data_IF_203501265630
#
_entry.id   IF_203501265630
#
_cell.length_a   1.000
_cell.length_b   1.000
_cell.length_c   1.000
_cell.angle_alpha   90.00
_cell.angle_beta   90.00
_cell.angle_gamma   90.00
#
_symmetry.space_group_name_H-M   'P 1'
#
loop_
_entity.id
_entity.type
_entity.pdbx_description
1 polymer ?
#
# COMPACT_ATOMS: atom_id res chain seq x y z
N UNK A 1 6.38 3.42 -13.69
CA UNK A 1 5.50 3.97 -14.51
C UNK A 1 4.62 4.01 -13.12
N UNK A 2 3.48 5.62 -12.83
CA UNK A 2 2.96 5.57 -11.53
C UNK A 2 2.26 4.29 -11.06
N UNK A 3 1.69 3.45 -12.07
CA UNK A 3 0.47 2.86 -11.56
C UNK A 3 1.15 1.34 -10.71
N UNK A 4 2.43 0.99 -11.80
CA UNK A 4 3.44 0.25 -11.05
C UNK A 4 3.42 0.38 -9.45
N UNK A 5 4.08 1.74 -9.32
CA UNK A 5 4.15 2.24 -7.84
C UNK A 5 3.32 2.31 -6.77
N UNK A 6 2.21 2.84 -7.34
CA UNK A 6 1.22 2.40 -6.14
C UNK A 6 0.76 0.92 -6.26
N UNK A 7 1.02 0.02 -7.06
CA UNK A 7 0.61 -1.40 -7.17
C UNK A 7 1.95 -1.96 -5.80
N UNK A 8 2.85 -1.43 -5.95
CA UNK A 8 4.22 -2.00 -5.39
C UNK A 8 3.74 -1.58 -3.55
N UNK A 9 3.12 -0.21 -3.20
CA UNK A 9 2.79 0.84 -2.03
C UNK A 9 1.94 -0.15 -1.41
N UNK A 10 0.99 -0.79 -2.21
CA UNK A 10 -0.66 -1.58 -1.47
C UNK A 10 0.12 -3.28 -1.12
N UNK A 11 0.82 -3.61 -2.03
CA UNK A 11 1.80 -4.60 -1.93
C UNK A 11 2.44 -5.01 -0.42
N UNK A 12 3.62 -3.85 -0.58
CA UNK A 12 4.35 -3.98 0.30
C UNK A 12 3.28 -3.80 1.97
N UNK A 13 2.30 -2.80 1.73
CA UNK A 13 1.49 -2.73 3.41
C UNK A 13 0.67 -4.08 3.52
N UNK A 14 0.54 -4.79 2.35
CA UNK A 14 -0.49 -6.08 2.39
C UNK A 14 1.15 -7.14 3.17
N UNK A 15 1.88 -7.03 2.78
CA UNK A 15 3.26 -7.90 3.20
C UNK A 15 3.71 -7.77 4.77
N UNK A 16 3.90 -6.73 5.16
CA UNK A 16 4.66 -6.09 5.92
C UNK A 16 3.53 -5.90 7.35
N UNK A 17 2.01 -5.16 6.98
CA UNK A 17 1.47 -4.45 7.90
C UNK A 17 1.43 -3.83 8.01
N UNK A 18 2.59 -2.66 7.98
CA UNK A 18 2.86 -1.06 8.04
C UNK A 18 3.69 -0.65 7.38
N UNK A 19 4.04 0.15 7.11
CA UNK A 19 5.28 1.32 6.61
C UNK A 19 4.98 2.46 6.52
N UNK A 20 6.30 3.29 7.06
CA UNK A 20 6.30 4.67 7.05
C UNK A 20 6.55 5.19 5.09
N UNK A 21 6.53 6.95 5.45
CA UNK A 21 6.71 7.41 3.96
C UNK A 21 8.04 7.34 3.68
N UNK A 22 8.94 7.72 4.95
CA UNK A 22 10.37 7.94 4.15
C UNK A 22 11.17 7.07 3.88
N UNK A 23 10.54 5.00 4.41
CA UNK A 23 10.97 3.95 4.17
C UNK A 23 10.46 3.46 2.85
N UNK A 24 8.77 3.94 2.55
CA UNK A 24 8.92 3.61 1.04
C UNK A 24 9.55 4.44 -0.03
N UNK A 25 9.39 5.61 0.24
CA UNK A 25 9.82 6.56 -0.39
C UNK A 25 12.06 6.05 -1.12
N UNK A 26 12.46 5.75 0.36
CA UNK A 26 13.86 4.94 0.03
C UNK A 26 13.47 3.45 -1.46
N UNK A 27 12.81 3.04 -0.65
CA UNK A 27 12.28 1.71 -1.42
C UNK A 27 12.15 1.72 -2.81
N UNK A 28 11.09 3.02 -3.26
CA UNK A 28 10.62 2.77 -4.23
C UNK A 28 11.67 4.29 -5.32
N UNK A 29 12.38 4.76 -4.26
CA UNK A 29 13.53 5.92 -4.66
C UNK A 29 12.67 7.08 -5.26
N UNK A 30 11.87 7.88 -4.61
CA UNK A 30 10.93 8.63 -4.82
C UNK A 30 11.12 9.75 -3.64
N UNK A 31 10.69 11.05 -3.81
CA UNK A 31 10.65 12.07 -2.28
C UNK A 31 9.30 11.25 -1.31
N UNK A 32 9.44 11.33 -0.11
CA UNK A 32 8.36 11.49 0.55
C UNK A 32 7.07 12.09 0.21
N UNK A 33 7.16 13.31 -0.36
CA UNK A 33 5.75 13.87 -0.85
C UNK A 33 5.50 13.43 -1.72
N UNK A 34 6.23 12.52 -2.87
CA UNK A 34 5.55 11.53 -4.01
C UNK A 34 5.06 10.34 -2.95
N UNK A 35 5.01 10.10 -2.30
CA UNK A 35 4.85 8.72 -1.49
C UNK A 35 2.79 9.67 -1.19
N UNK A 36 3.02 10.60 -0.35
CA UNK A 36 1.95 11.34 -0.03
C UNK A 36 1.02 11.30 -0.87
N UNK A 37 1.35 11.50 -1.84
CA UNK A 37 0.59 12.27 -3.22
C UNK A 37 -0.23 10.67 -3.77
N UNK A 38 0.95 9.44 -3.79
CA UNK A 38 0.33 8.15 -4.08
C UNK A 38 -0.65 8.05 -2.76
N UNK A 39 -0.47 8.17 -2.06
CA UNK A 39 -1.28 7.60 -1.00
C UNK A 39 -2.93 8.03 -0.71
N UNK A 40 -2.83 9.66 -1.45
CA UNK A 40 -4.07 10.42 -1.70
C UNK A 40 -4.89 9.80 -3.05
N UNK A 41 -3.68 9.25 -4.10
CA UNK A 41 -4.46 8.34 -5.61
C UNK A 41 -4.95 7.38 -4.92
N UNK A 42 -4.11 6.36 -4.12
CA UNK A 42 -4.95 4.92 -3.72
C UNK A 42 -6.64 5.63 -2.75
N UNK A 43 -6.60 6.48 -1.72
CA UNK A 43 -7.20 6.99 -1.45
C UNK A 43 -8.49 7.13 -2.20
N UNK A 44 -8.35 7.97 -2.80
CA UNK A 44 -9.46 8.19 -4.02
C UNK A 44 -9.86 7.09 -4.47
N UNK A 45 -8.81 6.24 -5.11
CA UNK A 45 -9.39 4.80 -5.67
C UNK A 45 -10.29 3.67 -5.07
N UNK A 46 -10.05 4.34 -3.68
CA UNK A 46 -11.10 3.23 -3.19
C UNK A 46 -10.23 2.08 -1.83
N UNK A 47 -9.34 2.20 -2.23
CA UNK A 47 -7.76 1.81 -1.62
C UNK A 47 -8.28 2.20 0.24
N UNK A 48 -8.57 1.68 1.49
CA UNK A 48 -8.69 2.00 2.66
C UNK A 48 -7.17 2.05 3.28
N UNK A 49 -6.57 3.40 3.37
CA UNK A 49 -5.43 3.55 4.17
C UNK A 49 -5.25 4.45 4.73
N UNK A 50 -4.77 4.64 5.80
CA UNK A 50 -5.04 5.45 7.11
C UNK A 50 -3.33 5.72 7.46
N UNK A 51 -3.03 6.70 7.74
CA UNK A 51 -1.59 6.59 8.42
C UNK A 51 -1.83 7.45 9.99
N UNK A 52 -0.88 7.19 10.90
CA UNK A 52 -0.77 7.88 12.26
C UNK A 52 -0.02 8.53 12.53
N UNK A 53 0.03 9.21 13.35
CA UNK A 53 1.69 9.98 13.52
C UNK A 53 2.49 9.55 15.07
N UNK A 54 3.65 10.04 15.72
CA UNK A 54 3.78 9.81 16.67
C UNK A 54 4.94 8.66 16.43
N UNK A 55 5.38 7.97 17.64
CA UNK A 55 5.97 7.44 17.45
C UNK A 55 5.46 5.71 17.52
N UNK A 56 6.22 4.91 16.29
CA UNK A 56 5.22 3.95 16.09
C UNK A 56 4.12 4.34 14.95
N UNK A 57 4.05 5.51 14.67
CA UNK A 57 3.35 5.49 13.47
C UNK A 57 3.83 5.30 12.36
N UNK A 58 2.81 5.19 11.49
CA UNK A 58 2.97 4.91 9.86
C UNK A 58 1.74 5.17 9.05
N UNK A 59 1.94 3.91 8.23
CA UNK A 59 0.83 4.30 6.92
C UNK A 59 0.16 2.52 7.04
N UNK A 60 -0.84 2.23 6.88
CA UNK A 60 -1.58 0.84 7.07
C UNK A 60 -2.73 0.67 6.26
N UNK A 61 -3.51 0.07 5.68
CA UNK A 61 -4.49 -0.83 5.26
C UNK A 61 -5.43 -1.05 6.69
N UNK A 62 -6.86 -0.63 6.41
CA UNK A 62 -7.13 -0.90 7.29
C UNK A 62 -7.51 -2.55 7.12
N UNK A 63 -8.33 -3.39 8.20
CA UNK A 63 -8.20 -4.49 8.45
C UNK A 63 -9.59 -4.85 7.18
N UNK A 64 -10.15 -4.05 7.38
CA UNK A 64 -11.47 -4.27 5.87
C UNK A 64 -11.17 -4.98 4.63
N UNK A 65 -9.84 -3.93 4.22
CA UNK A 65 -9.24 -4.54 2.88
C UNK A 65 -8.77 -6.12 2.90
N UNK A 66 -7.70 -6.11 3.94
CA UNK A 66 -7.11 -7.03 4.31
C UNK A 66 -8.12 -8.33 4.00
N UNK A 67 -9.46 -8.61 5.06
CA UNK A 67 -10.28 -8.93 4.77
C UNK A 67 -10.70 -9.38 3.67
N UNK A 68 -11.34 -8.69 2.66
CA UNK A 68 -11.56 -8.43 1.07
C UNK A 68 -10.90 -9.33 0.46
N UNK A 69 -9.47 -9.34 0.56
CA UNK A 69 -8.64 -9.90 -0.14
C UNK A 69 -8.59 -11.26 0.13
N UNK A 70 -9.30 -12.22 0.49
CA UNK A 70 -9.81 -13.42 1.66
C UNK A 70 -11.17 -14.11 0.16
N UNK A 71 -11.29 -13.00 -0.19
CA UNK A 71 -12.91 -13.09 -0.98
C UNK A 71 -12.19 -13.87 -2.70
N UNK A 72 -11.15 -13.30 -2.68
CA UNK A 72 -10.50 -13.33 -4.15
C UNK A 72 -10.37 -15.10 -4.32
N UNK A 73 -10.35 -15.88 -5.46
CA UNK A 73 -9.77 -17.26 -5.56
C UNK A 73 -8.16 -17.59 -5.19
N UNK A 74 -7.95 -18.34 -4.86
CA UNK A 74 -6.56 -18.57 -4.81
C UNK A 74 -5.97 -18.10 -6.28
N UNK A 75 -6.36 -18.12 -7.28
CA UNK A 75 -5.89 -18.30 -9.11
C UNK A 75 -5.52 -16.74 -8.53
N UNK A 76 -6.68 -15.89 -8.22
CA UNK A 76 -6.69 -14.37 -8.32
C UNK A 76 -5.65 -14.06 -7.45
N UNK A 77 -5.47 -14.30 -6.00
CA UNK A 77 -4.49 -13.84 -5.06
C UNK A 77 -3.10 -14.00 -5.87
N UNK A 78 -2.76 -15.12 -6.58
CA UNK A 78 -1.92 -15.68 -6.70
C UNK A 78 -1.34 -14.96 -7.88
N UNK A 79 -2.11 -14.74 -9.23
CA UNK A 79 -2.15 -13.91 -10.16
C UNK A 79 -1.50 -11.76 -9.37
N UNK A 80 -2.40 -11.84 -8.51
CA UNK A 80 -1.98 -10.09 -7.83
C UNK A 80 -0.66 -10.56 -7.48
N UNK A 81 -0.51 -11.35 -6.62
CA UNK A 81 1.31 -11.49 -5.97
C UNK A 81 2.12 -11.87 -7.06
N UNK A 82 1.98 -12.21 -8.37
CA UNK A 82 3.10 -12.39 -9.66
C UNK A 82 3.02 -10.83 -10.21
N UNK A 83 1.84 -10.48 -10.36
CA UNK A 83 1.84 -9.29 -11.23
C UNK A 83 3.17 -7.91 -10.17
N UNK A 84 3.46 -8.26 -9.22
CA UNK A 84 3.96 -7.11 -8.70
C UNK A 84 5.50 -7.89 -8.37
#
# INVERSE_FOLDING_TARGET
MEQGRLFKIVYYLLDKGRATAPELAEKLEVSVRTIYRDLDVLSVAGIPIYTTQGKGGGIFLLPEFVLDKSLLSPQEKEQILMAL
#
